data_IF_772672051845
#
_entry.id   IF_772672051845
#
_cell.length_a   1.000
_cell.length_b   1.000
_cell.length_c   1.000
_cell.angle_alpha   90.00
_cell.angle_beta   90.00
_cell.angle_gamma   90.00
#
_symmetry.space_group_name_H-M   'P 1'
#
loop_
_entity.id
_entity.type
_entity.pdbx_description
1 polymer ?
#
# COMPACT_ATOMS: atom_id res chain seq x y z
N UNK A 1 -7.70 18.01 19.47
CA UNK A 1 -8.38 18.30 18.33
C UNK A 1 -9.40 18.13 17.71
N UNK A 2 -10.08 19.16 16.82
CA UNK A 2 -11.41 19.19 16.11
C UNK A 2 -10.84 18.86 14.96
N UNK A 3 -11.97 17.79 13.62
CA UNK A 3 -11.96 18.17 12.05
C UNK A 3 -12.98 17.80 12.15
N UNK A 4 -13.35 17.98 10.19
CA UNK A 4 -14.34 17.56 10.20
C UNK A 4 -14.43 15.78 9.49
N UNK A 5 -12.98 15.93 9.01
CA UNK A 5 -12.23 14.36 8.25
C UNK A 5 -10.52 14.51 8.76
N UNK A 6 -10.82 12.98 10.11
CA UNK A 6 -9.17 12.84 9.73
C UNK A 6 -8.98 11.60 8.79
N UNK A 7 -7.97 11.47 8.66
CA UNK A 7 -7.65 10.62 7.53
C UNK A 7 -6.25 10.12 8.13
N UNK A 8 -6.62 8.63 8.53
CA UNK A 8 -5.28 7.50 9.09
C UNK A 8 -3.97 7.05 7.89
N UNK A 9 -3.02 7.71 8.07
CA UNK A 9 -2.20 6.87 7.08
C UNK A 9 -1.46 8.05 6.00
N UNK A 10 -0.94 8.45 6.22
CA UNK A 10 0.25 9.38 4.74
C UNK A 10 0.90 8.77 3.55
N UNK A 11 0.79 7.74 3.43
CA UNK A 11 0.72 7.07 1.91
C UNK A 11 -0.26 7.78 1.26
N UNK A 12 -0.01 7.16 -0.34
CA UNK A 12 -0.35 7.70 -1.48
C UNK A 12 -1.71 8.49 -1.33
N UNK A 13 -2.72 7.29 -1.19
CA UNK A 13 -4.11 7.25 -0.57
C UNK A 13 -4.57 8.32 0.48
N UNK A 14 -4.09 8.12 1.89
CA UNK A 14 -4.22 9.23 2.62
C UNK A 14 -3.84 11.12 1.96
N UNK A 15 -2.98 11.04 1.74
CA UNK A 15 -2.46 12.67 1.02
C UNK A 15 -2.88 12.75 0.00
N UNK A 16 -3.73 11.88 -0.79
CA UNK A 16 -4.64 11.94 -2.37
C UNK A 16 -5.78 12.82 -1.95
N UNK A 17 -6.35 11.55 -0.53
CA UNK A 17 -7.83 11.89 0.16
C UNK A 17 -7.96 13.39 0.66
N UNK A 18 -6.57 13.99 1.71
CA UNK A 18 -6.30 15.33 2.42
C UNK A 18 -6.55 16.51 1.00
N UNK A 19 -5.33 16.10 -0.19
CA UNK A 19 -5.72 17.00 -1.16
C UNK A 19 -6.83 17.56 -1.37
N UNK A 20 -7.55 16.38 -1.71
CA UNK A 20 -9.46 16.41 -2.66
C UNK A 20 -10.55 17.27 -1.45
N UNK A 21 -10.02 16.60 -0.21
CA UNK A 21 -10.93 17.26 1.09
C UNK A 21 -10.85 18.58 1.24
N UNK A 22 -9.37 19.44 1.61
CA UNK A 22 -8.78 20.78 1.44
C UNK A 22 -9.25 21.51 0.11
N UNK A 23 -9.19 21.30 -0.97
CA UNK A 23 -9.97 21.24 -2.24
C UNK A 23 -10.96 21.81 -2.04
N UNK A 24 -12.17 21.04 -1.48
CA UNK A 24 -13.54 20.98 -1.17
C UNK A 24 -13.87 21.93 0.22
N UNK A 25 -12.26 23.05 0.62
CA UNK A 25 -12.59 23.51 1.71
C UNK A 25 -13.33 23.22 3.09
N UNK A 26 -13.02 21.63 3.14
CA UNK A 26 -13.32 20.82 4.16
C UNK A 26 -12.03 20.77 5.40
N UNK A 27 -12.14 20.87 6.34
CA UNK A 27 -11.06 20.81 8.08
C UNK A 27 -10.72 19.47 7.77
N UNK A 28 -9.68 19.27 7.42
CA UNK A 28 -9.26 18.33 7.34
C UNK A 28 -7.68 17.80 8.25
N UNK A 29 -7.69 16.78 9.06
CA UNK A 29 -6.03 16.42 9.56
C UNK A 29 -5.96 15.16 9.36
N UNK A 30 -4.41 14.98 8.70
CA UNK A 30 -4.17 13.45 8.49
C UNK A 30 -2.69 13.11 9.88
N UNK A 31 -3.41 11.77 10.02
CA UNK A 31 -2.29 11.24 11.04
C UNK A 31 -1.49 10.45 10.62
N UNK A 32 -0.04 10.50 10.70
CA UNK A 32 0.63 9.42 10.03
C UNK A 32 1.57 9.04 10.58
N UNK A 33 1.60 7.72 10.99
CA UNK A 33 2.72 7.01 11.73
C UNK A 33 4.21 6.89 10.98
N UNK A 34 4.34 7.36 9.79
CA UNK A 34 5.53 7.80 8.89
C UNK A 34 6.18 6.66 8.32
N UNK A 35 5.41 5.05 8.36
CA UNK A 35 6.00 4.02 7.48
C UNK A 35 4.98 3.91 6.30
N UNK A 36 5.26 4.35 5.64
CA UNK A 36 4.45 4.37 4.27
C UNK A 36 4.99 3.13 3.40
N UNK A 37 4.27 2.14 2.79
CA UNK A 37 4.92 1.25 2.19
C UNK A 37 5.98 1.89 0.54
N UNK A 38 5.04 2.96 0.21
CA UNK A 38 5.26 3.60 -1.08
C UNK A 38 6.79 4.47 -0.73
N UNK A 39 7.05 4.51 0.68
CA UNK A 39 8.39 4.82 0.64
C UNK A 39 9.74 4.25 0.30
N UNK A 40 9.42 2.63 0.41
CA UNK A 40 10.20 1.75 -0.03
C UNK A 40 10.34 1.73 -1.79
N UNK A 41 9.61 2.12 -2.30
CA UNK A 41 9.91 1.96 -3.94
C UNK A 41 11.09 2.97 -4.14
N UNK A 42 11.98 1.59 -5.08
CA UNK A 42 13.00 2.64 -5.41
C UNK A 42 12.81 3.70 -6.86
N UNK A 43 12.02 3.28 -7.59
CA UNK A 43 11.60 4.02 -8.72
C UNK A 43 10.28 3.28 -9.09
N UNK A 44 9.19 4.08 -9.37
CA UNK A 44 7.70 3.64 -9.98
C UNK A 44 8.24 4.01 -11.67
N UNK A 45 7.88 3.36 -12.47
CA UNK A 45 7.49 3.82 -13.96
C UNK A 45 6.30 3.91 -14.45
N UNK A 46 5.74 3.30 -13.79
CA UNK A 46 4.21 3.05 -14.21
C UNK A 46 3.27 4.07 -13.46
N UNK A 47 3.57 5.17 -13.01
CA UNK A 47 2.80 6.48 -12.53
C UNK A 47 2.90 7.23 -13.63
N UNK A 48 1.61 7.46 -14.33
CA UNK A 48 1.22 8.74 -15.50
C UNK A 48 2.04 10.11 -15.01
N UNK A 49 2.68 10.97 -16.04
CA UNK A 49 3.20 12.23 -15.33
C UNK A 49 4.55 12.20 -14.93
N UNK A 50 5.26 11.26 -14.78
CA UNK A 50 6.74 10.82 -14.81
C UNK A 50 7.28 10.29 -15.67
N UNK A 51 7.56 10.17 -16.91
CA UNK A 51 8.01 9.36 -18.40
C UNK A 51 9.67 8.72 -17.69
N UNK A 52 10.10 9.24 -16.69
CA UNK A 52 11.77 8.70 -16.42
C UNK A 52 11.13 8.19 -14.42
N UNK A 53 10.50 7.75 -14.47
CA UNK A 53 9.62 7.25 -13.17
C UNK A 53 9.94 8.14 -12.02
N UNK A 54 9.03 7.79 -10.95
CA UNK A 54 9.65 8.52 -10.00
C UNK A 54 9.64 7.87 -8.70
N UNK A 55 10.92 8.43 -7.82
CA UNK A 55 11.23 7.35 -6.56
C UNK A 55 10.43 7.51 -5.66
N UNK A 56 9.82 6.50 -4.29
CA UNK A 56 8.79 6.81 -3.80
C UNK A 56 8.83 8.03 -2.77
N UNK A 57 9.66 8.00 -2.24
CA UNK A 57 10.19 8.99 -1.29
C UNK A 57 9.98 10.31 -1.31
N UNK A 58 10.42 10.76 -3.05
CA UNK A 58 10.46 11.79 -3.71
C UNK A 58 8.75 12.10 -3.79
N UNK A 59 7.96 10.87 -4.46
CA UNK A 59 6.34 11.23 -4.63
C UNK A 59 5.70 11.31 -3.01
N UNK A 60 5.83 11.22 -2.08
CA UNK A 60 5.68 11.09 -0.98
C UNK A 60 5.78 12.46 -0.46
N UNK A 61 7.13 13.21 -0.68
CA UNK A 61 7.46 14.59 0.01
C UNK A 61 6.50 15.60 -0.81
N UNK A 62 7.13 15.09 -2.28
CA UNK A 62 6.18 16.25 -3.23
C UNK A 62 4.28 16.28 -2.47
N UNK A 63 3.86 15.15 -2.28
CA UNK A 63 2.43 14.81 -1.86
C UNK A 63 2.18 15.92 -0.80
N UNK A 64 3.22 15.50 0.23
CA UNK A 64 3.18 16.03 1.74
C UNK A 64 3.09 17.92 1.45
N UNK A 65 4.11 18.08 0.84
CA UNK A 65 4.53 19.79 0.38
C UNK A 65 2.97 20.19 -0.11
N UNK A 66 2.09 19.63 -0.98
CA UNK A 66 0.98 20.10 -1.36
C UNK A 66 -0.17 19.86 -0.47
N UNK A 67 0.10 19.08 0.23
CA UNK A 67 -1.17 18.73 1.61
C UNK A 67 -0.72 19.78 2.45
N UNK A 68 0.15 20.49 2.73
CA UNK A 68 0.86 21.90 3.29
C UNK A 68 0.50 22.80 3.07
N UNK A 69 1.22 22.87 1.80
CA UNK A 69 0.91 24.15 1.29
C UNK A 69 -1.05 24.79 1.08
N UNK A 70 -1.73 23.56 1.09
CA UNK A 70 -3.21 23.83 1.04
C UNK A 70 -3.48 24.23 2.93
N UNK A 71 -2.67 24.14 4.09
CA UNK A 71 -2.78 24.07 5.33
C UNK A 71 -3.29 23.23 6.26
N UNK A 72 -3.44 21.70 5.59
CA UNK A 72 -3.37 20.80 6.26
C UNK A 72 -2.63 20.22 6.94
N UNK A 73 -2.67 20.32 8.87
CA UNK A 73 -2.14 19.55 9.54
C UNK A 73 -1.56 17.93 9.41
N UNK A 74 -0.40 17.41 9.36
CA UNK A 74 0.01 16.28 9.45
C UNK A 74 0.99 15.88 10.89
N UNK A 75 0.44 15.39 11.91
CA UNK A 75 0.09 14.49 13.56
C UNK A 75 1.19 13.71 12.87
N UNK A 76 2.46 13.29 13.10
CA UNK A 76 3.03 12.10 12.88
C UNK A 76 3.28 11.92 14.17
N UNK A 77 1.92 10.35 14.41
CA UNK A 77 2.25 10.02 15.23
C UNK A 77 1.01 8.49 14.70
N UNK A 78 0.55 7.47 15.84
CA UNK A 78 0.15 6.72 15.26
C UNK A 78 -1.62 6.32 16.33
N UNK A 79 -2.72 6.23 15.09
CA UNK A 79 -3.80 5.75 16.00
C UNK A 79 -3.80 4.87 16.39
N UNK A 80 -4.39 4.49 17.42
CA UNK A 80 -4.43 2.81 18.50
C UNK A 80 -6.23 2.91 19.03
N UNK A 81 -6.87 4.15 18.40
CA UNK A 81 -8.65 3.13 18.45
C UNK A 81 -9.27 4.91 17.96
N UNK A 82 -10.23 4.30 17.70
CA UNK A 82 -11.57 4.35 17.26
C UNK A 82 -12.73 4.41 18.09
N UNK A 83 -13.35 5.48 18.81
CA UNK A 83 -14.54 5.30 18.87
C UNK A 83 -16.10 6.09 18.71
N UNK A 84 -16.77 5.59 18.46
CA UNK A 84 -18.01 6.62 18.01
C UNK A 84 -18.53 7.36 19.27
N UNK A 85 -19.14 8.71 19.13
CA UNK A 85 -19.76 9.46 19.63
C UNK A 85 -20.81 9.26 18.99
N UNK A 86 -21.74 10.12 19.48
CA UNK A 86 -23.02 10.74 19.37
C UNK A 86 -23.00 10.89 17.15
N UNK A 87 -22.62 12.02 17.31
CA UNK A 87 -22.24 13.01 15.71
C UNK A 87 -20.62 12.89 15.61
N UNK A 88 -19.78 12.29 16.28
CA UNK A 88 -18.14 12.18 15.80
C UNK A 88 -17.78 10.81 16.23
N UNK A 89 -16.60 10.78 15.71
CA UNK A 89 -15.69 9.75 16.44
C UNK A 89 -14.80 10.35 16.80
N UNK A 90 -14.39 9.88 18.01
CA UNK A 90 -13.04 9.81 18.92
C UNK A 90 -11.97 9.28 18.41
N UNK A 91 -11.05 9.79 17.72
CA UNK A 91 -9.45 9.19 17.61
C UNK A 91 -8.61 9.48 19.22
N UNK A 92 -7.80 8.13 19.03
CA UNK A 92 -7.07 8.39 20.07
C UNK A 92 -5.73 7.79 19.63
N UNK A 93 -4.83 8.58 19.92
CA UNK A 93 -3.27 8.76 18.95
C UNK A 93 -1.93 8.65 20.11
N UNK A 94 -0.86 8.32 20.49
CA UNK A 94 0.10 9.32 21.47
C UNK A 94 0.49 9.94 21.76
N UNK A 95 0.20 11.12 20.77
CA UNK A 95 -0.16 12.08 21.69
C UNK A 95 -1.29 12.91 21.85
N UNK A 96 -2.26 12.14 21.93
CA UNK A 96 -3.60 12.98 22.20
C UNK A 96 -4.97 12.40 21.68
N UNK A 97 -5.85 12.83 21.63
CA UNK A 97 -7.22 12.90 20.77
C UNK A 97 -7.72 13.24 19.79
N UNK A 98 -8.14 13.05 18.78
CA UNK A 98 -8.67 13.94 17.40
C UNK A 98 -10.54 13.53 17.74
N UNK A 99 -11.40 14.60 17.53
CA UNK A 99 -12.69 14.40 17.34
C UNK A 99 -12.87 14.17 15.78
N UNK A 100 -13.78 13.70 15.32
CA UNK A 100 -13.99 13.64 13.64
C UNK A 100 -15.16 13.61 13.05
N UNK A 101 -15.71 14.25 12.23
CA UNK A 101 -17.44 13.69 11.86
C UNK A 101 -16.79 12.48 10.74
N UNK A 102 -16.20 12.15 9.79
CA UNK A 102 -15.64 11.21 8.69
C UNK A 102 -14.35 10.84 9.32
N UNK A 103 -14.23 9.74 8.91
CA UNK A 103 -12.77 8.76 9.10
C UNK A 103 -13.01 8.34 7.92
N UNK A 104 -11.50 8.57 7.02
CA UNK A 104 -11.19 7.86 5.97
C UNK A 104 -9.37 7.14 6.38
N UNK A 105 -9.44 5.58 6.82
CA UNK A 105 -8.43 4.94 6.84
C UNK A 105 -7.85 4.51 5.74
N UNK A 106 -6.81 4.81 5.97
CA UNK A 106 -5.36 4.72 4.48
C UNK A 106 -4.23 4.18 4.83
N UNK A 107 -4.09 3.13 5.96
CA UNK A 107 -3.42 2.60 6.66
C UNK A 107 -2.08 1.83 5.76
N UNK A 108 -3.03 0.78 4.47
CA UNK A 108 -2.09 0.48 3.97
C UNK A 108 -1.77 -1.26 4.40
N UNK A 109 -0.76 -1.76 4.04
CA UNK A 109 0.06 -2.98 4.21
C UNK A 109 1.31 -3.12 4.77
N UNK A 110 1.65 -4.12 5.36
CA UNK A 110 2.98 -4.28 5.41
C UNK A 110 3.79 -5.81 4.89
N UNK A 111 4.32 -5.79 3.97
CA UNK A 111 4.74 -6.56 3.06
C UNK A 111 5.28 -7.83 4.12
N UNK A 112 5.52 -9.47 4.10
CA UNK A 112 5.92 -10.12 4.24
C UNK A 112 6.97 -10.63 3.87
N UNK A 113 7.83 -11.14 4.19
CA UNK A 113 9.70 -11.34 3.44
C UNK A 113 10.04 -12.43 4.30
N UNK A 114 10.94 -13.32 3.63
CA UNK A 114 12.03 -13.64 4.29
C UNK A 114 13.17 -13.04 4.76
N UNK A 115 13.79 -13.32 5.96
CA UNK A 115 14.96 -13.03 6.85
C UNK A 115 16.06 -12.40 5.83
N UNK A 116 16.54 -11.50 5.74
CA UNK A 116 17.62 -10.92 4.58
C UNK A 116 18.36 -10.05 5.30
N UNK A 117 19.42 -9.85 5.84
CA UNK A 117 20.58 -9.13 6.17
C UNK A 117 20.43 -7.83 4.96
N UNK A 118 20.16 -6.70 5.40
CA UNK A 118 20.41 -5.40 4.67
C UNK A 118 19.22 -5.57 3.57
N UNK A 119 17.88 -6.37 4.19
CA UNK A 119 17.08 -5.81 3.17
C UNK A 119 16.43 -4.57 2.38
N UNK A 120 16.51 -3.75 3.28
CA UNK A 120 16.69 -2.54 2.86
C UNK A 120 17.63 -1.94 1.64
N UNK A 121 19.09 -2.16 1.88
CA UNK A 121 19.29 -1.46 0.58
C UNK A 121 19.59 -2.76 -0.38
N UNK A 122 18.76 -4.03 -0.18
CA UNK A 122 18.63 -4.88 -1.54
C UNK A 122 17.55 -4.18 -2.08
N UNK A 123 16.10 -4.19 -1.13
CA UNK A 123 15.48 -3.19 -2.23
C UNK A 123 15.64 -1.92 -3.00
N UNK A 124 16.66 -0.96 -1.93
CA UNK A 124 16.66 0.14 -2.66
C UNK A 124 17.98 0.49 -3.92
N UNK A 125 18.37 -0.87 -4.35
CA UNK A 125 19.46 -1.34 -5.23
C UNK A 125 18.36 -2.21 -6.36
N UNK A 126 17.34 -2.43 -6.00
CA UNK A 126 16.31 -3.08 -7.11
C UNK A 126 16.87 -4.93 -7.16
N UNK A 127 17.53 -5.25 -6.30
CA UNK A 127 17.71 -6.49 -5.87
C UNK A 127 16.77 -7.32 -4.92
N UNK A 128 16.08 -6.66 -4.87
CA UNK A 128 14.92 -7.48 -3.73
C UNK A 128 13.45 -6.26 -4.01
N UNK A 129 12.66 -6.95 -4.94
CA UNK A 129 10.77 -6.28 -5.17
C UNK A 129 9.80 -7.18 -4.68
N UNK A 130 8.64 -6.17 -4.56
CA UNK A 130 7.84 -6.66 -4.03
C UNK A 130 6.47 -6.94 -5.16
N UNK A 131 6.65 -6.36 -5.97
CA UNK A 131 5.02 -5.73 -7.19
C UNK A 131 5.64 -6.14 -8.23
N UNK A 132 5.87 -7.19 -9.00
CA UNK A 132 5.88 -7.73 -10.40
C UNK A 132 5.36 -6.46 -11.49
N UNK A 133 3.85 -6.05 -10.64
CA UNK A 133 3.05 -5.15 -11.56
C UNK A 133 3.86 -3.79 -12.42
N UNK A 134 4.80 -3.51 -10.86
CA UNK A 134 5.42 -2.19 -10.92
C UNK A 134 6.42 -2.08 -11.57
N UNK A 135 7.26 -3.13 -11.60
CA UNK A 135 8.63 -3.47 -12.33
C UNK A 135 9.31 -4.71 -13.08
N UNK A 136 7.98 -5.31 -13.23
CA UNK A 136 8.43 -6.58 -13.99
C UNK A 136 8.97 -6.18 -15.52
N UNK A 137 8.58 -5.62 -16.14
CA UNK A 137 9.50 -4.55 -17.35
C UNK A 137 10.66 -4.60 -16.91
N UNK A 138 11.32 -3.89 -16.10
CA UNK A 138 12.96 -3.28 -15.66
C UNK A 138 13.01 -5.04 -15.33
N UNK A 139 12.28 -5.92 -15.39
CA UNK A 139 13.34 -7.34 -14.82
C UNK A 139 13.55 -8.29 -16.16
N UNK A 140 13.44 -7.71 -17.40
CA UNK A 140 13.41 -8.32 -18.24
C UNK A 140 15.17 -8.77 -18.91
N UNK A 141 14.83 -10.20 -19.28
CA UNK A 141 16.11 -10.90 -19.27
C UNK A 141 17.01 -11.33 -17.89
N UNK A 142 16.08 -10.98 -16.96
CA UNK A 142 16.83 -11.31 -16.30
C UNK A 142 16.82 -12.33 -15.08
N UNK A 143 17.95 -13.24 -13.94
CA UNK A 143 17.66 -14.03 -13.43
C UNK A 143 16.64 -13.93 -12.16
N UNK A 144 15.38 -14.79 -12.31
CA UNK A 144 14.36 -14.11 -11.24
C UNK A 144 14.82 -15.12 -10.61
N UNK A 145 14.21 -14.76 -8.90
CA UNK A 145 13.73 -15.97 -8.38
C UNK A 145 12.03 -15.73 -7.54
N UNK A 146 11.33 -16.03 -7.51
CA UNK A 146 10.37 -15.93 -6.95
C UNK A 146 10.06 -16.78 -5.68
N UNK A 147 9.93 -16.40 -4.17
CA UNK A 147 10.23 -17.01 -2.80
C UNK A 147 8.64 -17.04 -2.32
N UNK A 148 7.97 -17.98 -1.94
CA UNK A 148 7.16 -18.47 -1.38
C UNK A 148 6.39 -19.64 -1.21
N UNK A 149 5.10 -19.81 -0.46
CA UNK A 149 4.57 -20.97 -0.90
C UNK A 149 3.88 -21.33 -1.99
N UNK A 150 3.84 -22.38 -2.64
CA UNK A 150 4.01 -22.59 -3.59
C UNK A 150 2.30 -22.75 -4.63
N UNK A 151 0.91 -22.15 -3.76
CA UNK A 151 0.16 -21.89 -4.19
C UNK A 151 0.24 -20.32 -4.40
N UNK A 152 0.44 -19.39 -3.71
CA UNK A 152 1.18 -17.79 -3.56
C UNK A 152 1.69 -18.14 -4.96
N UNK A 153 2.73 -18.82 -4.82
CA UNK A 153 4.06 -17.77 -5.91
C UNK A 153 3.45 -18.15 -6.72
N UNK A 154 3.34 -19.13 -7.22
CA UNK A 154 2.08 -19.69 -8.79
C UNK A 154 2.37 -19.07 -9.88
N UNK A 155 1.24 -17.98 -9.00
CA UNK A 155 0.64 -17.03 -10.19
C UNK A 155 1.80 -15.52 -10.88
N UNK A 156 2.68 -15.55 -9.41
CA UNK A 156 3.52 -14.53 -9.23
C UNK A 156 4.38 -15.36 -10.78
N UNK A 157 5.32 -16.52 -10.38
CA UNK A 157 6.29 -16.87 -11.82
C UNK A 157 5.94 -17.06 -12.45
N UNK A 158 4.36 -17.02 -12.48
CA UNK A 158 3.44 -17.35 -14.45
C UNK A 158 3.77 -16.11 -15.13
N UNK A 159 3.04 -14.87 -14.06
CA UNK A 159 3.31 -13.40 -14.84
C UNK A 159 5.06 -12.97 -15.19
N UNK A 160 5.88 -13.23 -14.20
CA UNK A 160 7.36 -13.18 -14.27
C UNK A 160 7.55 -13.77 -15.63
N UNK A 161 7.16 -14.85 -16.13
CA UNK A 161 7.63 -15.86 -17.30
C UNK A 161 7.18 -14.36 -19.01
N UNK A 162 6.51 -13.19 -18.26
CA UNK A 162 6.46 -12.37 -19.85
C UNK A 162 8.04 -11.82 -19.89
N UNK A 163 8.16 -11.24 -18.73
CA UNK A 163 9.80 -10.64 -18.91
C UNK A 163 10.53 -11.56 -18.79
N UNK A 164 11.14 -12.75 -18.52
CA UNK A 164 12.18 -13.74 -18.02
C UNK A 164 12.10 -15.06 -18.85
N UNK A 165 12.92 -15.86 -19.57
CA UNK A 165 13.11 -16.88 -19.70
C UNK A 165 13.68 -17.85 -18.03
N UNK A 166 14.37 -17.24 -17.36
CA UNK A 166 15.20 -17.30 -16.40
C UNK A 166 14.76 -16.83 -14.57
N UNK A 167 13.47 -17.72 -15.00
CA UNK A 167 12.49 -17.61 -13.58
C UNK A 167 12.61 -18.73 -12.93
N UNK A 168 12.72 -19.27 -11.67
CA UNK A 168 13.08 -19.86 -10.56
C UNK A 168 11.83 -19.47 -9.49
N UNK A 169 11.24 -20.62 -9.33
CA UNK A 169 10.50 -20.39 -7.85
C UNK A 169 11.29 -21.49 -6.54
N UNK A 170 11.40 -20.73 -5.61
CA UNK A 170 11.86 -21.35 -4.27
C UNK A 170 10.91 -21.46 -3.38
N UNK A 171 10.10 -22.73 -2.50
CA UNK A 171 9.21 -23.02 -1.69
C UNK A 171 10.12 -22.15 -0.39
N UNK A 172 9.04 -22.14 0.66
CA UNK A 172 9.75 -21.82 1.56
C UNK A 172 9.47 -22.89 2.19
N UNK A 173 8.35 -24.36 1.88
CA UNK A 173 8.20 -25.51 2.84
C UNK A 173 8.25 -26.48 1.84
N UNK A 174 8.20 -27.57 2.21
CA UNK A 174 7.89 -29.06 1.50
C UNK A 174 6.50 -29.32 0.97
N UNK A 175 5.44 -28.37 1.16
CA UNK A 175 4.15 -28.36 0.33
C UNK A 175 3.94 -28.53 -0.90
N UNK A 176 3.12 -30.12 -1.25
CA UNK A 176 2.84 -30.25 -2.67
C UNK A 176 1.98 -30.34 -3.14
N UNK A 177 1.47 -29.08 -4.47
CA UNK A 177 0.88 -29.33 -4.95
C UNK A 177 0.82 -29.48 -6.84
N UNK A 178 0.14 -30.69 -7.11
CA UNK A 178 0.51 -31.23 -8.50
C UNK A 178 0.01 -30.17 -9.61
N UNK A 179 -1.41 -29.77 -9.06
CA UNK A 179 -1.54 -28.38 -10.10
C UNK A 179 -0.77 -27.59 -10.61
N UNK A 180 0.09 -26.92 -9.40
CA UNK A 180 1.07 -25.63 -9.45
C UNK A 180 1.77 -26.33 -10.04
N UNK A 181 2.84 -27.14 -9.78
CA UNK A 181 3.62 -27.86 -10.10
C UNK A 181 3.83 -28.01 -11.64
N UNK A 182 2.31 -28.54 -12.26
CA UNK A 182 2.19 -28.71 -13.68
C UNK A 182 2.09 -27.53 -14.81
N UNK A 183 1.46 -26.45 -13.83
CA UNK A 183 1.74 -24.84 -14.71
C UNK A 183 2.62 -24.63 -14.65
N UNK A 184 3.86 -25.05 -13.65
CA UNK A 184 4.50 -23.84 -13.36
C UNK A 184 6.31 -25.10 -14.37
N UNK A 185 6.04 -25.93 -14.85
CA UNK A 185 6.56 -26.85 -16.03
C UNK A 185 6.31 -26.28 -17.21
N UNK A 186 5.17 -26.55 -17.66
CA UNK A 186 4.72 -26.12 -18.91
C UNK A 186 5.00 -25.05 -18.85
N UNK A 187 5.36 -23.80 -18.19
CA UNK A 187 5.55 -22.70 -18.10
C UNK A 187 6.76 -22.46 -18.36
N UNK A 188 8.07 -23.98 -18.29
CA UNK A 188 9.13 -23.51 -18.01
C UNK A 188 9.43 -22.96 -16.97
N UNK A 189 8.69 -22.47 -16.13
CA UNK A 189 9.43 -22.11 -14.62
C UNK A 189 9.93 -23.47 -13.81
N UNK A 190 10.99 -23.38 -13.36
CA UNK A 190 11.89 -24.01 -12.64
C UNK A 190 12.01 -24.11 -10.93
N UNK A 191 11.68 -25.38 -10.47
CA UNK A 191 11.50 -24.92 -9.05
C UNK A 191 12.93 -25.84 -7.98
N UNK A 192 12.83 -25.43 -7.23
CA UNK A 192 13.95 -26.03 -6.60
C UNK A 192 13.45 -26.14 -5.44
N UNK A 193 14.17 -27.52 -4.39
CA UNK A 193 14.39 -27.37 -2.85
C UNK A 193 14.07 -26.19 -2.18
N UNK A 194 13.09 -25.96 -0.93
CA UNK A 194 12.96 -25.56 0.00
C UNK A 194 14.26 -24.40 0.09
N UNK A 195 13.81 -22.91 0.16
CA UNK A 195 14.83 -22.13 0.98
C UNK A 195 14.87 -22.55 2.22
N UNK A 196 16.32 -22.57 2.53
CA UNK A 196 17.09 -22.51 4.03
C UNK A 196 17.67 -20.73 4.23
N UNK A 197 18.21 -20.41 3.66
CA UNK A 197 18.80 -18.92 3.85
C UNK A 197 18.76 -18.23 2.89
N UNK A 198 18.70 -16.76 2.78
CA UNK A 198 19.40 -15.82 1.77
C UNK A 198 20.54 -14.82 2.06
N UNK A 199 21.57 -14.65 1.26
CA UNK A 199 22.32 -14.06 1.28
C UNK A 199 22.93 -12.91 0.54
N UNK A 200 22.99 -11.31 0.78
CA UNK A 200 23.21 -10.67 -0.53
C UNK A 200 24.75 -10.59 -0.72
N UNK A 201 24.76 -10.46 -1.86
CA UNK A 201 26.27 -10.68 -2.17
C UNK A 201 26.91 -10.11 -3.78
N UNK A 202 27.83 -8.87 -3.67
CA UNK A 202 27.74 -8.16 -4.99
C UNK A 202 26.80 -7.83 -5.50
N UNK A 203 25.68 -7.58 -5.32
CA UNK A 203 24.83 -6.97 -6.26
C UNK A 203 23.78 -8.15 -6.83
N UNK A 204 23.67 -9.29 -6.25
CA UNK A 204 22.82 -10.56 -5.83
C UNK A 204 22.16 -10.97 -4.71
N UNK A 205 21.60 -11.66 -4.84
CA UNK A 205 20.97 -12.20 -3.41
C UNK A 205 21.56 -13.78 -4.09
N UNK A 206 21.71 -14.72 -2.98
CA UNK A 206 22.42 -15.92 -3.10
C UNK A 206 21.30 -16.32 -2.03
N UNK A 207 20.32 -18.01 -3.09
CA UNK A 207 19.75 -18.36 -2.03
C UNK A 207 20.85 -19.64 -1.50
N UNK A 208 20.53 -20.26 -0.27
CA UNK A 208 20.53 -21.58 0.01
C UNK A 208 19.85 -22.42 0.20
N UNK A 209 19.82 -23.44 -0.60
CA UNK A 209 18.81 -24.68 -0.18
C UNK A 209 18.84 -25.69 0.86
N UNK A 210 17.53 -26.09 1.14
CA UNK A 210 17.61 -27.58 1.81
C UNK A 210 18.66 -28.18 0.97
N UNK A 211 19.32 -28.80 1.79
CA UNK A 211 20.67 -30.16 1.19
C UNK A 211 21.70 -29.10 0.95
N UNK A 212 22.01 -27.71 1.23
CA UNK A 212 23.31 -26.88 1.46
C UNK A 212 23.56 -26.44 -0.03
N UNK A 213 22.54 -26.50 -1.34
CA UNK A 213 22.59 -26.19 -3.00
C UNK A 213 22.67 -24.55 -2.96
N UNK A 214 23.76 -23.82 -3.52
CA UNK A 214 23.74 -22.56 -3.47
C UNK A 214 23.60 -22.38 -4.98
N UNK A 215 22.70 -20.76 -5.46
CA UNK A 215 22.53 -20.49 -6.28
C UNK A 215 22.12 -18.57 -6.54
N UNK A 216 22.78 -17.91 -7.16
CA UNK A 216 22.73 -16.26 -6.87
C UNK A 216 21.40 -15.83 -7.85
N UNK A 217 20.66 -14.74 -7.76
CA UNK A 217 19.74 -14.49 -8.21
C UNK A 217 20.08 -13.04 -8.53
N UNK A 218 19.67 -12.01 -9.49
CA UNK A 218 20.11 -10.75 -9.69
C UNK A 218 18.73 -10.20 -9.30
N UNK A 219 17.30 -10.83 -9.22
CA UNK A 219 16.40 -9.69 -8.71
C UNK A 219 15.38 -11.48 -7.72
N UNK A 220 14.96 -10.95 -6.66
CA UNK A 220 13.77 -11.54 -5.77
C UNK A 220 12.93 -11.29 -5.66
N UNK A 221 11.48 -11.78 -5.27
CA UNK A 221 10.51 -11.59 -5.59
C UNK A 221 9.79 -12.39 -4.89
N UNK A 222 9.61 -11.80 -3.27
CA UNK A 222 8.71 -12.12 -2.19
C UNK A 222 7.07 -12.16 -2.91
N UNK A 223 7.32 -13.62 -2.28
CA UNK A 223 5.05 -14.08 -2.76
C UNK A 223 4.76 -14.68 -1.11
N UNK A 224 4.68 -14.11 -0.63
CA UNK A 224 4.86 -14.27 0.86
C UNK A 224 3.21 -13.40 1.89
N UNK A 225 2.80 -13.17 0.82
CA UNK A 225 1.39 -12.24 1.34
C UNK A 225 1.99 -10.76 1.85
N UNK A 226 0.76 -10.09 2.93
CA UNK A 226 1.35 -8.96 3.75
C UNK A 226 0.17 -8.93 4.62
N UNK A 227 0.65 -8.05 5.85
CA UNK A 227 -0.49 -8.04 6.93
C UNK A 227 -1.00 -6.78 6.96
N UNK A 228 -2.23 -6.90 6.47
CA UNK A 228 -3.25 -5.64 6.05
C UNK A 228 -3.51 -4.76 7.23
N UNK A 229 -3.58 -3.77 7.49
CA UNK A 229 -3.53 -2.85 8.66
C UNK A 229 -5.13 -2.41 9.14
N UNK A 230 -6.02 -3.33 9.06
CA UNK A 230 -7.34 -2.86 9.28
C UNK A 230 -8.00 -3.80 10.41
N UNK A 231 -7.03 -3.47 11.52
CA UNK A 231 -7.79 -3.32 12.74
C UNK A 231 -8.53 -2.70 13.62
N UNK A 232 -8.25 -1.32 13.20
CA UNK A 232 -9.43 0.00 13.66
C UNK A 232 -10.67 -0.68 12.87
N UNK A 233 -11.00 -0.84 11.73
CA UNK A 233 -11.73 -0.96 11.13
C UNK A 233 -12.73 -1.91 11.67
N UNK A 234 -11.99 -3.13 11.74
CA UNK A 234 -12.44 -4.59 12.44
C UNK A 234 -12.94 -4.51 13.70
N UNK A 235 -12.27 -3.60 14.41
CA UNK A 235 -12.82 -3.28 15.72
C UNK A 235 -14.56 -2.72 15.49
N UNK A 236 -14.45 -1.83 14.66
CA UNK A 236 -16.02 -1.28 14.99
C UNK A 236 -16.59 -2.27 13.84
N UNK A 237 -16.78 -3.41 13.67
CA UNK A 237 -17.51 -4.36 12.72
C UNK A 237 -17.73 -4.25 11.21
N UNK A 238 -16.18 -3.41 10.54
CA UNK A 238 -16.14 -3.92 9.11
C UNK A 238 -16.02 -5.09 8.56
N UNK A 239 -16.58 -5.18 7.43
CA UNK A 239 -16.10 -6.28 6.85
C UNK A 239 -14.79 -6.60 6.27
N UNK A 240 -14.70 -8.01 6.32
CA UNK A 240 -13.38 -7.89 6.02
C UNK A 240 -12.93 -9.18 5.11
N UNK A 241 -12.22 -9.70 4.33
CA UNK A 241 -11.73 -10.84 3.47
C UNK A 241 -11.07 -12.07 4.48
N UNK A 242 -10.81 -12.68 4.43
CA UNK A 242 -9.96 -13.84 5.55
C UNK A 242 -8.55 -13.29 5.19
N UNK A 243 -8.07 -12.51 4.11
CA UNK A 243 -6.60 -12.32 4.79
C UNK A 243 -6.60 -10.49 5.10
N UNK A 244 -7.80 -10.44 5.40
CA UNK A 244 -7.87 -8.91 6.13
C UNK A 244 -8.00 -7.57 5.55
N UNK A 245 -8.40 -7.64 4.29
CA UNK A 245 -8.80 -6.64 3.06
C UNK A 245 -10.20 -6.40 3.66
N UNK A 246 -10.39 -4.91 3.73
CA UNK A 246 -11.87 -4.40 4.03
C UNK A 246 -12.27 -4.48 2.74
N UNK A 247 -13.86 -4.68 3.07
CA UNK A 247 -14.85 -4.59 2.37
C UNK A 247 -15.49 -3.30 1.91
N UNK A 248 -15.57 -2.47 0.99
CA UNK A 248 -16.35 -1.56 0.79
C UNK A 248 -17.04 -1.51 -0.57
N UNK A 249 -18.23 -0.67 -0.40
CA UNK A 249 -18.77 -0.21 -1.39
C UNK A 249 -18.24 0.81 -2.70
N UNK A 250 -19.44 0.70 -3.82
CA UNK A 250 -18.37 1.72 -4.29
C UNK A 250 -18.49 3.15 -4.38
N UNK A 251 -18.91 3.59 -2.98
CA UNK A 251 -18.12 4.64 -2.51
C UNK A 251 -17.04 4.74 -1.22
N UNK A 252 -16.23 3.66 -1.51
CA UNK A 252 -15.41 3.48 -0.23
C UNK A 252 -16.07 3.35 1.03
N UNK A 253 -16.72 3.31 1.28
CA UNK A 253 -17.72 2.67 2.84
C UNK A 253 -17.58 1.56 3.57
N UNK A 254 -16.94 1.17 4.53
CA UNK A 254 -17.07 -0.01 4.89
C UNK A 254 -18.12 -0.52 5.88
N UNK A 255 -19.02 -0.42 5.54
CA UNK A 255 -19.96 -0.59 6.27
C UNK A 255 -20.49 0.12 7.59
N UNK A 256 -19.64 0.67 8.14
CA UNK A 256 -19.75 2.05 9.15
C UNK A 256 -19.91 3.02 8.72
N UNK A 257 -21.36 3.31 9.32
CA UNK A 257 -21.64 4.69 8.65
C UNK A 257 -20.52 6.25 7.93
N UNK A 258 -19.51 5.89 8.86
CA UNK A 258 -18.95 7.49 9.01
C UNK A 258 -17.16 7.13 8.68
N UNK A 259 -17.17 5.85 8.27
CA UNK A 259 -15.63 4.98 8.02
C UNK A 259 -15.41 4.46 6.65
N UNK A 260 -14.69 4.92 6.17
CA UNK A 260 -14.23 5.40 4.49
C UNK A 260 -12.71 3.88 4.53
N UNK A 261 -12.60 2.97 4.08
CA UNK A 261 -11.35 2.30 3.73
C UNK A 261 -10.54 2.78 2.43
N UNK A 262 -9.67 3.23 2.31
CA UNK A 262 -8.87 3.45 0.84
C UNK A 262 -7.57 2.68 0.80
N UNK A 263 -6.54 2.66 -0.87
CA UNK A 263 -5.53 2.00 -0.90
C UNK A 263 -5.40 0.45 -0.51
N UNK A 264 -4.47 0.56 -0.47
CA UNK A 264 -3.97 -1.17 -0.14
C UNK A 264 -4.80 -2.26 0.87
N UNK A 265 -5.17 -1.20 1.65
CA UNK A 265 -6.24 -1.82 2.75
C UNK A 265 -7.36 -2.66 2.50
N UNK A 266 -7.74 -2.16 1.18
CA UNK A 266 -9.17 -2.41 0.24
C UNK A 266 -8.76 -3.26 -1.12
N UNK A 267 -8.13 -3.71 -1.22
CA UNK A 267 -7.40 -4.45 -2.36
C UNK A 267 -6.14 -5.14 -1.88
N UNK A 268 -5.72 -6.31 -3.24
CA UNK A 268 -4.83 -6.89 -3.29
C UNK A 268 -3.53 -6.68 -4.38
N UNK A 269 -4.84 -5.31 -5.28
CA UNK A 269 -4.07 -5.02 -6.20
C UNK A 269 -2.93 -3.51 -5.71
N UNK A 270 -2.10 -3.54 -5.45
CA UNK A 270 -1.27 -2.62 -4.41
C UNK A 270 -0.81 -1.68 -5.22
N UNK A 271 -1.26 -0.91 -6.29
CA UNK A 271 -1.01 0.46 -6.94
C UNK A 271 -1.08 1.63 -6.56
N UNK A 272 -0.48 2.85 -6.50
CA UNK A 272 -0.50 4.02 -6.62
C UNK A 272 -1.59 4.89 -7.15
N UNK A 273 -2.04 4.15 -8.59
CA UNK A 273 -2.61 4.65 -9.31
C UNK A 273 -4.52 3.99 -8.32
N UNK A 274 -4.29 3.28 -8.39
CA UNK A 274 -5.47 2.46 -7.42
C UNK A 274 -5.78 3.35 -6.67
N UNK A 275 -4.63 3.37 -5.75
CA UNK A 275 -5.28 4.50 -4.22
C UNK A 275 -5.54 5.67 -4.34
N UNK A 276 -5.13 6.32 -5.25
CA UNK A 276 -5.31 7.92 -5.68
C UNK A 276 -6.99 7.72 -6.65
N UNK A 277 -7.49 6.47 -7.43
CA UNK A 277 -8.69 6.43 -7.60
C UNK A 277 -9.48 6.32 -6.29
N UNK A 278 -9.65 5.49 -5.83
CA UNK A 278 -10.04 4.70 -4.34
C UNK A 278 -10.42 6.29 -3.39
N UNK A 279 -8.87 7.19 -3.04
CA UNK A 279 -9.24 8.21 -2.57
C UNK A 279 -10.15 9.59 -3.27
N UNK A 280 -9.90 9.87 -4.23
CA UNK A 280 -10.92 10.59 -4.68
C UNK A 280 -12.41 9.81 -4.51
N UNK A 281 -12.94 9.27 -4.94
CA UNK A 281 -13.97 8.69 -5.18
C UNK A 281 -14.41 8.92 -3.36
N UNK A 282 -13.72 8.48 -2.62
CA UNK A 282 -13.86 8.34 -0.56
C UNK A 282 -13.75 9.92 -0.24
N UNK A 283 -12.89 10.93 -0.92
CA UNK A 283 -13.11 12.50 -0.65
C UNK A 283 -14.53 13.05 -1.20
N UNK A 284 -14.78 12.68 -2.45
CA UNK A 284 -15.94 13.53 -2.77
C UNK A 284 -17.12 12.64 -1.86
N UNK A 285 -17.54 11.57 -1.56
CA UNK A 285 -18.65 11.05 -0.95
C UNK A 285 -18.50 11.54 0.53
N UNK A 286 -17.36 11.42 0.69
CA UNK A 286 -17.36 11.97 2.46
C UNK A 286 -17.33 13.76 2.38
N UNK A 287 -17.14 14.04 1.34
CA UNK A 287 -17.94 15.68 1.15
C UNK A 287 -19.06 15.90 1.13
N UNK A 288 -19.55 15.25 0.23
CA UNK A 288 -21.42 15.18 0.45
C UNK A 288 -22.24 14.56 1.19
N UNK A 289 -21.51 13.82 2.33
CA UNK A 289 -22.16 13.38 3.14
C UNK A 289 -21.63 14.41 4.28
N UNK A 290 -21.58 15.63 4.37
CA UNK A 290 -21.35 16.16 5.67
C UNK A 290 -22.27 17.57 5.24
N UNK A 291 -22.52 18.33 6.18
CA UNK A 291 -22.97 19.90 6.14
C UNK A 291 -22.32 20.59 5.02
N UNK A 292 -23.15 21.09 3.60
CA UNK A 292 -22.72 21.89 2.56
C UNK A 292 -22.60 23.51 3.50
N UNK A 293 -21.27 23.99 3.06
CA UNK A 293 -20.85 25.81 3.62
C UNK A 293 -20.89 26.08 2.10
N UNK A 294 -21.36 27.01 2.37
CA UNK A 294 -21.41 28.19 1.35
C UNK A 294 -20.68 28.96 1.37
N UNK A 295 -20.20 30.04 0.66
CA UNK A 295 -19.37 31.28 0.49
C UNK A 295 -20.73 32.51 0.69
N UNK A 296 -20.77 33.37 1.76
CA UNK A 296 -20.92 34.17 2.04
C UNK A 296 -21.20 35.15 1.01
N UNK A 297 -21.78 36.15 0.00
CA UNK A 297 -21.43 36.62 -1.38
C UNK A 297 -21.65 38.34 0.21
N UNK A 298 -20.11 38.35 -0.21
CA UNK A 298 -19.79 39.90 0.43
C UNK A 298 -20.59 40.85 0.04
N UNK A 299 -21.71 41.17 0.42
CA UNK A 299 -22.63 42.29 0.08
C UNK A 299 -21.91 43.31 -0.11
N UNK A 300 -21.20 43.92 -1.71
CA UNK A 300 -20.82 45.25 -1.66
C UNK A 300 -22.12 45.92 -1.92
N UNK A 301 -22.49 46.61 -1.07
CA UNK A 301 -23.50 47.76 -0.82
C UNK A 301 -22.84 48.71 -1.69
N UNK A 302 -22.91 48.71 -3.16
CA UNK A 302 -22.39 50.24 -3.65
C UNK A 302 -23.74 50.81 -2.97
N UNK A 303 -23.04 51.80 -2.46
CA UNK A 303 -24.18 52.87 -2.08
C UNK A 303 -23.93 54.12 -3.00
N UNK A 304 -25.27 54.26 -3.96
CA UNK A 304 -25.30 55.29 -5.13
C UNK A 304 -25.36 56.57 -4.24
#
# INVERSE_FOLDING_TARGET
MRSEVLVIGGGPAGLMAAIYLARFRRDVVVVDGGASRAALIPRSHNLPGFPNGIRGHELLSRMERQVQELGVPIVRSSVTSLEKREKDVLASHDRGTITARRVILATGIVDRQFPLADWTAAVRNGELRYCPVCDGFEATGRKIAIIGELGHATGKALFMRVYSSEVTLIPIDDEHDDACSQKLAAAGVRVTPPLHSLQRRDGTIEAVFAGGARESFEIVYPAMGADVRSELAIALGARHTADGFLEVDAKQRCGVEWLYGIGDVVTDLHQISVAFGHAAIAACHAHHSLPMRYEESSGSLVKT
#
